data_IF_370739429673
#
_entry.id   IF_370739429673
#
_cell.length_a   1.000
_cell.length_b   1.000
_cell.length_c   1.000
_cell.angle_alpha   90.00
_cell.angle_beta   90.00
_cell.angle_gamma   90.00
#
_symmetry.space_group_name_H-M   'P 1'
#
loop_
_entity.id
_entity.type
_entity.pdbx_description
1 polymer ?
#
# COMPACT_ATOMS: atom_id res chain seq x y z
N UNK A 1 -32.76 -26.81 -41.37
CA UNK A 1 -32.91 -25.48 -41.10
C UNK A 1 -32.34 -25.98 -39.24
N UNK A 2 -31.29 -26.10 -39.68
CA UNK A 2 -30.42 -26.63 -38.11
C UNK A 2 -29.08 -25.41 -38.03
N UNK A 3 -28.78 -25.79 -36.58
CA UNK A 3 -27.45 -25.80 -35.70
C UNK A 3 -26.92 -24.25 -35.83
N UNK A 4 -27.40 -23.28 -34.46
CA UNK A 4 -26.71 -21.87 -34.39
C UNK A 4 -26.25 -22.51 -33.23
N UNK A 5 -25.52 -23.46 -32.79
CA UNK A 5 -24.97 -23.60 -31.71
C UNK A 5 -23.32 -23.99 -31.23
N UNK A 6 -22.77 -23.17 -31.41
CA UNK A 6 -20.97 -23.27 -31.32
C UNK A 6 -20.09 -22.02 -32.70
N UNK A 7 -20.42 -20.72 -31.98
CA UNK A 7 -18.79 -20.18 -32.24
C UNK A 7 -18.42 -19.06 -30.86
N UNK A 8 -18.65 -20.17 -29.44
CA UNK A 8 -17.87 -19.62 -28.46
C UNK A 8 -16.19 -19.56 -29.18
N UNK A 9 -15.22 -18.63 -28.76
CA UNK A 9 -14.00 -18.51 -29.08
C UNK A 9 -13.81 -17.68 -30.10
N UNK A 10 -13.37 -16.73 -29.88
CA UNK A 10 -12.49 -15.55 -30.01
C UNK A 10 -12.31 -14.26 -29.62
N UNK A 11 -11.04 -14.77 -28.71
CA UNK A 11 -10.00 -14.42 -27.59
C UNK A 11 -10.19 -13.23 -26.84
N UNK A 12 -10.24 -13.54 -25.63
CA UNK A 12 -10.11 -12.74 -24.91
C UNK A 12 -8.53 -12.36 -24.97
N UNK A 13 -7.93 -11.47 -25.25
CA UNK A 13 -6.23 -11.19 -24.98
C UNK A 13 -6.15 -10.13 -24.05
N UNK A 14 -6.01 -10.50 -23.18
CA UNK A 14 -5.49 -9.96 -21.84
C UNK A 14 -4.31 -10.11 -22.07
N UNK A 15 -3.44 -8.56 -22.29
CA UNK A 15 -1.83 -8.57 -22.69
C UNK A 15 -1.87 -7.21 -21.30
N UNK A 16 -1.82 -8.00 -20.42
CA UNK A 16 -1.01 -6.92 -19.26
C UNK A 16 0.64 -7.48 -19.30
N UNK A 17 1.06 -6.51 -19.79
CA UNK A 17 2.37 -6.06 -20.05
C UNK A 17 2.68 -4.75 -18.82
N UNK A 18 2.64 -4.98 -17.54
CA UNK A 18 3.43 -4.06 -16.87
C UNK A 18 4.50 -4.12 -16.89
N UNK A 19 4.87 -3.09 -18.08
CA UNK A 19 6.55 -2.48 -17.82
C UNK A 19 6.55 -1.56 -16.86
N UNK A 20 6.71 -1.28 -15.71
CA UNK A 20 7.14 -0.37 -14.47
C UNK A 20 8.20 0.84 -15.24
N UNK A 21 8.11 1.94 -15.64
CA UNK A 21 9.38 2.61 -16.25
C UNK A 21 9.07 3.85 -15.08
N UNK A 22 9.80 3.85 -14.24
CA UNK A 22 9.68 4.85 -13.30
C UNK A 22 10.94 5.42 -14.35
N UNK A 23 10.32 7.24 -15.08
CA UNK A 23 11.19 7.70 -15.34
C UNK A 23 10.75 9.19 -15.15
N UNK A 24 10.65 9.55 -13.71
CA UNK A 24 11.11 10.74 -13.06
C UNK A 24 11.79 11.61 -14.46
N UNK A 25 11.24 12.26 -15.55
CA UNK A 25 11.55 13.36 -16.44
C UNK A 25 11.54 15.14 -15.71
N UNK A 26 12.67 15.05 -14.85
CA UNK A 26 13.35 16.31 -14.38
C UNK A 26 13.57 17.10 -15.71
N UNK A 27 12.75 17.78 -16.34
CA UNK A 27 12.98 18.76 -17.00
C UNK A 27 14.38 19.46 -17.00
N UNK A 28 15.56 18.43 -17.51
CA UNK A 28 16.45 19.24 -17.50
C UNK A 28 16.80 20.19 -18.79
N UNK A 29 18.05 21.43 -18.39
CA UNK A 29 17.71 22.54 -19.50
C UNK A 29 18.46 22.18 -20.72
N UNK A 30 18.13 22.80 -21.80
CA UNK A 30 18.33 23.25 -22.79
C UNK A 30 19.58 23.23 -23.05
N UNK A 31 20.39 22.04 -22.82
CA UNK A 31 21.95 21.82 -23.53
C UNK A 31 22.11 22.44 -25.09
N UNK A 32 22.59 23.46 -26.12
CA UNK A 32 22.67 23.43 -27.02
C UNK A 32 23.58 22.68 -27.82
N UNK A 33 23.08 21.30 -28.18
CA UNK A 33 23.83 20.60 -28.90
C UNK A 33 23.89 20.87 -30.43
N UNK A 34 25.31 21.52 -30.79
CA UNK A 34 25.24 22.08 -32.29
C UNK A 34 25.08 20.99 -32.96
N UNK A 35 24.58 21.10 -34.13
CA UNK A 35 24.21 20.02 -35.07
C UNK A 35 25.45 19.11 -36.28
N UNK A 36 25.80 18.30 -36.20
CA UNK A 36 26.54 17.25 -36.28
C UNK A 36 25.33 16.95 -38.11
N UNK A 37 26.18 17.91 -38.89
CA UNK A 37 25.40 16.99 -40.38
C UNK A 37 26.20 16.04 -40.66
N UNK A 38 25.01 15.44 -40.73
CA UNK A 38 24.94 14.28 -41.52
C UNK A 38 24.51 12.47 -40.58
N UNK A 39 24.29 13.13 -39.64
CA UNK A 39 23.31 11.40 -38.52
C UNK A 39 22.24 11.61 -39.48
N UNK A 40 21.67 10.98 -40.72
CA UNK A 40 20.89 9.91 -40.34
C UNK A 40 20.07 9.51 -39.78
N UNK A 41 18.77 9.68 -39.28
CA UNK A 41 18.50 9.46 -36.96
C UNK A 41 17.78 7.48 -37.87
N UNK A 42 18.88 7.16 -37.10
CA UNK A 42 19.01 5.27 -37.11
C UNK A 42 17.42 4.76 -37.46
N UNK A 43 17.31 4.21 -38.25
CA UNK A 43 16.17 3.23 -38.93
C UNK A 43 15.14 3.04 -38.19
N UNK A 44 15.92 2.00 -37.10
CA UNK A 44 14.84 1.74 -36.28
C UNK A 44 14.46 2.40 -34.92
N UNK A 45 15.09 3.25 -34.69
CA UNK A 45 14.58 4.56 -34.00
C UNK A 45 13.38 5.20 -34.64
N UNK A 46 13.81 5.76 -35.87
CA UNK A 46 13.01 6.33 -36.25
C UNK A 46 11.37 5.26 -36.59
N UNK A 47 11.44 4.16 -36.97
CA UNK A 47 10.27 2.95 -36.68
C UNK A 47 9.62 3.42 -35.33
N UNK A 48 10.80 3.07 -34.80
CA UNK A 48 10.15 2.78 -32.86
C UNK A 48 9.21 4.14 -32.45
N UNK A 49 9.75 5.30 -33.05
CA UNK A 49 9.22 6.78 -32.95
C UNK A 49 7.75 6.64 -33.81
N UNK A 50 7.88 6.65 -34.88
CA UNK A 50 6.38 6.17 -35.74
C UNK A 50 5.40 5.26 -35.09
N UNK A 51 5.82 4.53 -34.45
CA UNK A 51 5.13 3.09 -33.53
C UNK A 51 4.13 3.89 -32.41
N UNK A 52 4.74 4.38 -31.52
CA UNK A 52 4.60 5.30 -30.65
C UNK A 52 3.92 5.91 -31.22
N UNK A 53 3.77 7.31 -31.91
CA UNK A 53 2.62 7.91 -32.34
C UNK A 53 1.55 7.09 -32.64
N UNK A 54 1.41 6.05 -33.18
CA UNK A 54 0.33 5.21 -33.94
C UNK A 54 -0.09 4.62 -32.43
N UNK A 55 0.66 3.84 -31.60
CA UNK A 55 0.39 3.60 -30.11
C UNK A 55 -0.55 4.56 -29.18
N UNK A 56 -0.09 5.86 -29.67
CA UNK A 56 -0.82 7.23 -28.64
C UNK A 56 -2.28 7.25 -29.17
N UNK A 57 -2.13 6.95 -30.30
CA UNK A 57 -3.19 7.62 -31.34
C UNK A 57 -4.25 6.25 -31.20
N UNK A 58 -4.21 5.16 -30.93
CA UNK A 58 -4.90 4.10 -30.63
C UNK A 58 -5.52 4.03 -29.52
N UNK A 59 -4.90 4.37 -28.52
CA UNK A 59 -4.72 4.68 -27.19
C UNK A 59 -5.91 5.62 -26.81
N UNK A 60 -5.62 6.99 -27.31
CA UNK A 60 -6.63 7.61 -26.85
C UNK A 60 -7.98 7.43 -27.42
N UNK A 61 -7.99 6.64 -28.87
CA UNK A 61 -9.63 6.44 -29.24
C UNK A 61 -10.26 5.42 -28.70
N UNK A 62 -9.14 4.45 -28.05
CA UNK A 62 -10.13 3.29 -27.27
C UNK A 62 -10.59 4.13 -25.94
N UNK A 63 -9.78 4.91 -25.17
CA UNK A 63 -9.32 5.27 -23.90
C UNK A 63 -11.12 6.48 -24.03
N UNK A 64 -11.36 7.02 -25.03
CA UNK A 64 -12.30 7.99 -25.41
C UNK A 64 -13.85 7.58 -25.53
N UNK A 65 -13.46 5.75 -26.12
CA UNK A 65 -14.70 4.81 -25.90
C UNK A 65 -15.53 4.13 -24.83
N UNK A 66 -14.08 4.01 -24.12
CA UNK A 66 -14.37 3.24 -22.79
C UNK A 66 -14.70 3.86 -21.61
N UNK A 67 -15.60 4.41 -20.94
CA UNK A 67 -15.35 5.10 -20.06
C UNK A 67 -17.30 5.21 -19.27
N UNK A 68 -16.90 5.34 -17.74
CA UNK A 68 -16.06 5.65 -16.64
C UNK A 68 -15.69 4.41 -16.83
N UNK A 69 -13.71 4.82 -16.31
CA UNK A 69 -13.00 4.51 -16.40
C UNK A 69 -12.85 4.41 -14.75
N UNK A 70 -12.18 3.80 -13.65
CA UNK A 70 -11.19 4.23 -12.42
C UNK A 70 -10.32 3.37 -12.02
N UNK A 71 -9.21 3.88 -12.12
CA UNK A 71 -7.97 3.27 -11.54
C UNK A 71 -7.71 3.64 -10.28
N UNK A 72 -7.04 2.53 -9.29
CA UNK A 72 -6.81 2.54 -8.16
C UNK A 72 -5.12 2.99 -8.18
N UNK A 73 -4.71 3.76 -7.83
CA UNK A 73 -3.09 3.58 -7.86
C UNK A 73 -2.50 3.95 -6.72
N UNK A 74 -1.80 2.99 -5.38
CA UNK A 74 -1.34 3.62 -4.76
C UNK A 74 -2.71 3.97 -3.53
N UNK A 75 -2.17 5.19 -3.08
CA UNK A 75 -3.08 6.32 -2.47
C UNK A 75 -3.76 7.44 -3.30
N UNK A 76 -4.10 7.15 -4.73
CA UNK A 76 -4.73 7.44 -5.48
C UNK A 76 -5.67 6.74 -6.55
N UNK A 77 -6.77 7.82 -6.74
CA UNK A 77 -7.77 7.04 -7.60
C UNK A 77 -7.97 8.22 -8.61
N UNK A 78 -8.15 7.46 -9.65
CA UNK A 78 -8.04 8.29 -11.48
C UNK A 78 -9.19 8.21 -11.74
N UNK A 79 -10.30 9.10 -12.28
CA UNK A 79 -11.29 9.06 -13.04
C UNK A 79 -11.02 9.27 -14.34
N UNK A 80 -11.11 8.26 -15.59
CA UNK A 80 -11.31 8.80 -16.77
C UNK A 80 -12.68 8.83 -17.60
N UNK A 81 -12.87 9.64 -17.33
CA UNK A 81 -14.38 9.80 -18.49
C UNK A 81 -14.44 11.14 -19.11
N UNK A 82 -15.05 11.12 -20.75
CA UNK A 82 -15.21 11.42 -21.31
C UNK A 82 -13.65 11.86 -22.16
N UNK A 83 -12.44 11.33 -22.01
CA UNK A 83 -11.23 11.66 -22.55
C UNK A 83 -10.67 12.49 -21.51
N UNK A 84 -11.51 13.50 -20.17
CA UNK A 84 -10.76 13.77 -18.59
C UNK A 84 -10.32 12.87 -18.01
N UNK A 85 -9.11 13.09 -17.49
CA UNK A 85 -8.49 12.25 -16.47
C UNK A 85 -8.60 13.70 -15.10
N UNK A 86 -9.32 12.72 -14.20
CA UNK A 86 -9.38 13.70 -12.54
C UNK A 86 -8.81 12.84 -11.51
N UNK A 87 -8.26 13.11 -10.80
CA UNK A 87 -6.86 12.43 -10.18
C UNK A 87 -7.69 12.91 -8.54
N UNK A 88 -7.78 12.03 -7.43
CA UNK A 88 -8.12 12.32 -5.94
C UNK A 88 -7.38 11.57 -5.35
N UNK A 89 -6.55 11.98 -4.17
CA UNK A 89 -6.20 11.30 -3.20
C UNK A 89 -7.20 10.39 -2.40
N UNK A 90 -7.24 9.53 -2.05
CA UNK A 90 -7.62 8.56 -1.38
C UNK A 90 -7.89 8.19 -0.12
N UNK A 91 -6.12 8.12 0.31
CA UNK A 91 -5.49 7.61 1.97
C UNK A 91 -5.73 9.04 2.67
N UNK A 92 -6.26 9.75 3.70
CA UNK A 92 -6.16 11.00 4.25
C UNK A 92 -5.10 10.24 5.57
N UNK A 93 -3.97 11.36 5.59
CA UNK A 93 -2.99 11.09 6.62
C UNK A 93 -3.66 10.13 8.31
N UNK A 94 -4.61 10.23 8.31
CA UNK A 94 -5.43 9.97 9.49
C UNK A 94 -5.59 8.34 9.39
N UNK A 95 -5.63 7.94 8.41
CA UNK A 95 -5.45 6.15 8.12
C UNK A 95 -3.98 5.73 8.46
N UNK A 96 -3.23 6.60 7.84
CA UNK A 96 -1.85 6.35 8.37
C UNK A 96 -1.08 5.91 9.90
N UNK A 97 -2.31 6.84 11.08
CA UNK A 97 -1.50 6.61 12.06
C UNK A 97 -2.81 5.44 12.66
N UNK A 98 -4.02 5.77 11.91
CA UNK A 98 -4.88 4.43 12.53
C UNK A 98 -4.66 3.32 12.13
N UNK A 99 -3.95 2.85 10.73
CA UNK A 99 -3.32 1.52 10.58
C UNK A 99 -1.70 1.37 11.68
N UNK A 100 -1.22 2.44 11.85
CA UNK A 100 0.18 1.94 12.63
C UNK A 100 -0.43 1.54 14.41
N UNK A 101 -1.77 2.57 15.03
CA UNK A 101 -1.80 1.48 15.73
C UNK A 101 -2.62 0.44 15.98
N UNK A 102 -3.27 0.02 14.74
CA UNK A 102 -3.98 -1.35 14.38
C UNK A 102 -3.03 -2.37 14.48
N UNK A 103 -1.46 -2.07 14.15
CA UNK A 103 -0.37 -2.44 14.03
C UNK A 103 -0.08 -3.29 15.35
N UNK A 104 -0.24 -2.53 16.49
CA UNK A 104 0.44 -2.71 18.13
C UNK A 104 -0.12 -3.98 18.13
N UNK A 105 -1.61 -4.31 18.49
CA UNK A 105 -1.61 -5.45 19.20
C UNK A 105 -1.10 -6.96 18.12
N UNK A 106 -1.42 -6.34 16.73
CA UNK A 106 -1.08 -7.38 16.12
C UNK A 106 0.66 -8.21 15.94
N UNK A 107 1.57 -7.09 16.13
CA UNK A 107 3.17 -7.52 16.68
C UNK A 107 2.76 -7.68 17.90
N UNK A 108 2.56 -7.64 18.36
CA UNK A 108 2.40 -8.08 20.24
C UNK A 108 2.07 -9.27 20.23
N UNK A 109 0.99 -10.05 19.05
CA UNK A 109 0.66 -11.36 19.01
C UNK A 109 1.56 -11.79 18.26
N UNK A 110 2.24 -11.38 16.86
CA UNK A 110 3.23 -12.19 16.26
C UNK A 110 4.71 -12.21 17.65
N UNK A 111 5.31 -11.86 18.07
CA UNK A 111 5.92 -11.87 19.47
C UNK A 111 5.95 -12.94 20.14
N UNK A 112 4.74 -13.38 20.32
CA UNK A 112 4.64 -14.47 21.24
C UNK A 112 4.05 -15.68 20.34
N UNK A 113 3.54 -15.83 19.12
CA UNK A 113 2.64 -16.99 18.86
C UNK A 113 3.43 -18.17 18.24
N UNK A 114 4.60 -17.54 17.62
CA UNK A 114 5.44 -18.65 17.22
C UNK A 114 6.91 -18.98 18.66
N UNK A 115 6.75 -18.48 19.28
CA UNK A 115 7.16 -19.18 21.35
C UNK A 115 6.55 -20.82 21.61
N UNK A 116 7.43 -20.98 22.22
CA UNK A 116 7.43 -22.22 22.64
C UNK A 116 6.11 -22.15 24.09
N UNK A 117 5.87 -20.47 24.74
CA UNK A 117 5.56 -20.75 25.64
C UNK A 117 6.33 -20.87 27.02
N UNK A 118 7.58 -21.36 26.76
CA UNK A 118 8.51 -20.88 28.06
C UNK A 118 8.94 -19.69 28.75
N UNK A 119 9.77 -20.11 29.49
CA UNK A 119 10.56 -18.50 30.01
C UNK A 119 11.18 -17.97 29.15
N UNK A 120 10.92 -16.54 29.12
CA UNK A 120 11.81 -15.33 28.01
C UNK A 120 12.95 -15.69 28.52
N UNK A 121 13.88 -15.41 27.26
CA UNK A 121 15.06 -15.19 27.85
C UNK A 121 15.75 -13.62 28.02
N UNK A 122 16.66 -13.24 28.72
CA UNK A 122 17.15 -11.85 28.98
C UNK A 122 17.12 -11.35 27.69
N UNK A 123 17.36 -11.54 26.12
CA UNK A 123 17.53 -11.06 25.21
C UNK A 123 16.11 -10.84 24.64
N UNK A 124 15.19 -11.69 25.26
CA UNK A 124 13.49 -11.50 24.51
C UNK A 124 12.96 -10.28 25.18
N UNK A 125 13.19 -10.52 26.55
CA UNK A 125 12.36 -9.16 27.55
C UNK A 125 13.49 -8.14 27.08
N UNK A 126 14.71 -7.80 26.74
CA UNK A 126 15.09 -6.32 25.82
C UNK A 126 14.48 -5.97 24.57
N UNK A 127 13.75 -6.96 24.26
CA UNK A 127 13.34 -6.52 23.11
C UNK A 127 11.85 -6.52 23.00
N UNK A 128 11.67 -6.82 23.51
CA UNK A 128 10.13 -6.43 24.19
C UNK A 128 10.06 -5.20 24.74
N UNK A 129 11.02 -4.46 25.59
CA UNK A 129 11.02 -3.47 26.62
C UNK A 129 11.52 -1.95 25.14
N UNK A 130 11.94 -2.50 24.29
CA UNK A 130 12.48 -1.79 23.06
C UNK A 130 11.00 -1.73 22.21
N UNK A 131 10.18 -2.29 21.88
CA UNK A 131 9.05 -2.35 21.59
C UNK A 131 8.16 -1.72 21.81
N UNK A 132 8.12 -2.08 23.97
CA UNK A 132 7.10 -0.80 24.75
C UNK A 132 7.55 0.30 24.28
N UNK A 133 8.88 0.91 24.40
CA UNK A 133 9.34 2.15 24.18
C UNK A 133 9.07 2.83 23.19
N UNK A 134 8.57 2.10 21.66
CA UNK A 134 8.00 2.75 20.55
C UNK A 134 6.68 2.64 20.86
N UNK A 135 6.06 2.11 21.56
CA UNK A 135 4.74 2.32 21.75
C UNK A 135 4.37 3.57 22.54
N UNK A 136 5.02 3.68 23.56
CA UNK A 136 4.97 5.19 24.62
C UNK A 136 5.15 5.95 24.03
N UNK A 137 6.07 6.27 22.81
CA UNK A 137 6.73 7.01 22.03
C UNK A 137 5.41 7.45 20.84
N UNK A 138 5.10 6.35 20.86
CA UNK A 138 3.61 6.93 19.75
C UNK A 138 2.53 7.06 20.25
N UNK A 139 2.13 6.92 21.30
CA UNK A 139 0.73 6.98 22.29
C UNK A 139 0.72 8.35 22.68
N UNK A 140 2.06 9.03 23.19
CA UNK A 140 2.49 10.69 23.14
C UNK A 140 1.97 11.57 22.28
N UNK A 141 1.95 10.88 20.95
CA UNK A 141 2.13 11.93 19.65
C UNK A 141 0.24 11.30 19.02
N UNK A 142 -0.63 10.96 19.95
CA UNK A 142 -1.62 10.84 19.40
C UNK A 142 -3.30 11.60 18.93
N UNK A 143 -2.26 13.03 19.88
CA UNK A 143 -3.24 13.96 20.44
C UNK A 143 -3.46 15.12 19.02
N UNK A 144 -2.06 14.80 17.89
CA UNK A 144 -1.76 15.95 17.29
C UNK A 144 -2.03 15.02 15.34
N UNK A 145 -2.97 13.76 15.80
CA UNK A 145 -3.24 12.70 14.74
C UNK A 145 -4.50 13.14 14.00
N UNK A 146 -5.03 14.13 14.31
CA UNK A 146 -6.80 14.49 13.72
C UNK A 146 -7.63 13.72 14.09
N UNK A 147 -7.93 13.26 15.25
CA UNK A 147 -8.66 11.67 15.83
C UNK A 147 -10.04 13.13 15.88
N UNK A 148 -11.19 12.64 15.77
CA UNK A 148 -12.23 12.37 16.98
C UNK A 148 -11.75 12.17 18.17
N UNK A 149 -12.60 12.77 19.33
CA UNK A 149 -12.34 12.11 20.63
C UNK A 149 -12.66 10.65 21.20
N UNK A 150 -13.49 10.18 20.19
CA UNK A 150 -14.33 8.68 19.88
C UNK A 150 -13.20 7.74 19.28
N UNK A 151 -12.12 8.85 18.44
CA UNK A 151 -11.41 7.76 17.85
C UNK A 151 -10.08 7.99 18.75
N UNK A 152 -9.94 8.86 19.35
CA UNK A 152 -8.52 9.19 19.95
C UNK A 152 -8.54 8.28 21.33
N UNK A 153 -10.49 8.18 21.86
CA UNK A 153 -10.30 7.35 23.14
C UNK A 153 -9.92 6.01 22.53
N UNK A 154 -10.54 5.40 21.32
CA UNK A 154 -10.33 3.90 21.00
C UNK A 154 -9.13 3.24 21.15
N UNK A 155 -8.18 4.59 20.35
CA UNK A 155 -6.58 4.39 19.83
C UNK A 155 -5.78 4.48 20.90
N UNK A 156 -5.94 4.93 22.25
CA UNK A 156 -5.71 4.97 23.29
C UNK A 156 -5.81 3.82 24.16
N UNK A 157 -6.96 3.28 23.87
CA UNK A 157 -7.64 1.73 24.76
C UNK A 157 -7.27 0.82 24.00
N UNK A 158 -6.84 0.77 22.64
CA UNK A 158 -5.81 -0.40 22.17
C UNK A 158 -4.59 -0.46 22.31
N UNK A 159 -3.66 1.14 22.18
CA UNK A 159 -2.72 0.56 23.00
C UNK A 159 -2.43 0.49 24.29
N UNK A 160 -3.16 0.87 25.09
CA UNK A 160 -3.16 0.60 26.72
C UNK A 160 -3.40 -0.78 27.11
N UNK A 161 -4.37 -1.47 26.53
CA UNK A 161 -4.55 -2.68 26.62
C UNK A 161 -3.31 -3.52 26.33
N UNK A 162 -2.48 -3.53 24.95
CA UNK A 162 -1.43 -3.60 24.71
C UNK A 162 0.09 -3.75 25.27
N UNK A 163 0.17 -2.60 25.68
CA UNK A 163 1.38 -2.21 26.78
C UNK A 163 0.83 -3.09 28.06
N UNK A 164 -0.62 -2.88 28.77
CA UNK A 164 -0.31 -4.20 29.70
C UNK A 164 -0.38 -5.84 29.56
N UNK A 165 -0.55 -5.92 28.51
CA UNK A 165 -0.29 -7.11 28.11
C UNK A 165 1.49 -7.15 28.30
N UNK A 166 2.05 -6.51 27.44
CA UNK A 166 3.76 -6.31 27.44
C UNK A 166 4.30 -6.12 28.96
N UNK A 167 3.48 -5.50 29.63
CA UNK A 167 4.26 -5.33 31.17
C UNK A 167 4.04 -6.67 31.95
N UNK A 168 2.84 -7.38 31.47
CA UNK A 168 2.69 -8.31 32.01
C UNK A 168 3.75 -9.59 31.77
N UNK A 169 4.21 -9.88 30.22
CA UNK A 169 4.70 -11.06 29.84
C UNK A 169 6.18 -10.27 30.76
N UNK A 170 6.53 -9.34 30.59
CA UNK A 170 7.89 -8.49 30.78
C UNK A 170 8.25 -8.66 32.46
N UNK A 171 7.18 -8.77 33.29
CA UNK A 171 7.14 -9.02 34.68
C UNK A 171 7.34 -10.23 35.21
N UNK A 172 6.27 -11.34 34.42
CA UNK A 172 6.24 -12.65 34.63
C UNK A 172 7.40 -13.27 33.82
N UNK A 173 8.25 -13.03 32.90
CA UNK A 173 9.20 -13.74 31.77
C UNK A 173 8.50 -15.09 31.32
N UNK A 174 7.09 -14.37 30.87
CA UNK A 174 6.55 -15.56 30.63
C UNK A 174 5.30 -15.39 30.28
N UNK A 175 4.53 -15.94 29.41
CA UNK A 175 2.97 -15.82 28.41
C UNK A 175 2.38 -17.28 28.68
N UNK A 176 1.33 -17.47 29.10
CA UNK A 176 0.56 -18.56 28.69
C UNK A 176 -0.82 -18.72 27.73
N UNK A 177 -0.19 -19.40 26.59
CA UNK A 177 -1.09 -19.63 25.11
C UNK A 177 -2.87 -18.72 25.15
N UNK A 178 -3.23 -19.44 26.18
CA UNK A 178 -4.53 -18.82 26.93
C UNK A 178 -4.12 -17.80 27.16
N UNK A 179 -3.77 -16.89 27.47
CA UNK A 179 -3.69 -15.39 27.74
C UNK A 179 -3.03 -14.50 26.59
N UNK A 180 -2.95 -15.59 25.86
CA UNK A 180 -2.27 -14.70 23.93
C UNK A 180 -3.64 -13.97 23.40
N UNK A 181 -4.48 -16.22 23.35
CA UNK A 181 -5.91 -16.11 22.58
C UNK A 181 -6.97 -15.31 23.10
N UNK A 182 -6.82 -14.88 24.71
CA UNK A 182 -7.54 -14.19 25.02
C UNK A 182 -7.36 -12.60 24.69
N UNK A 183 -6.11 -12.05 24.64
CA UNK A 183 -5.75 -10.55 23.92
C UNK A 183 -5.91 -11.18 22.59
N UNK A 184 -5.59 -11.49 21.95
CA UNK A 184 -6.22 -11.55 20.57
C UNK A 184 -7.55 -11.58 20.60
N UNK A 185 -8.34 -12.09 21.02
CA UNK A 185 -9.78 -11.71 21.29
C UNK A 185 -10.41 -10.48 21.44
N UNK A 186 -10.00 -9.72 22.83
CA UNK A 186 -10.12 -8.91 23.06
C UNK A 186 -9.55 -7.66 22.33
N UNK A 187 -8.53 -7.77 21.48
CA UNK A 187 -8.44 -6.57 19.97
C UNK A 187 -9.27 -6.73 18.88
N UNK A 188 -9.97 -7.94 18.51
CA UNK A 188 -10.58 -7.66 17.42
C UNK A 188 -11.82 -6.92 17.60
N UNK A 189 -12.13 -6.41 16.13
CA UNK A 189 -13.03 -4.73 15.93
C UNK A 189 -14.58 -5.52 16.95
N UNK A 190 -14.90 -4.08 17.49
CA UNK A 190 -16.22 -4.33 17.86
C UNK A 190 -17.24 -3.10 16.98
#
# INVERSE_FOLDING_TARGET
MGIERNKLLRSIAVFVVSVAALITAKQGAAESVVPVPGSEADPLVTLNNAFRGEYSRAKTEAVSKVGPLIIVEGSHMVLVRNGKRTEAQIQPPMYQALKAVAHVPFAVFLMFDQSDFGELTEERVAELRNYRKLIVNAQSSLGDRGFSDSQLQRQKKIIDDSLAFLDAAIENRQVQKTALDEFARQMTPV
#
